data_IF_295315445065
#
_entry.id   IF_295315445065
#
_cell.length_a   1.000
_cell.length_b   1.000
_cell.length_c   1.000
_cell.angle_alpha   90.00
_cell.angle_beta   90.00
_cell.angle_gamma   90.00
#
_symmetry.space_group_name_H-M   'P 1'
#
loop_
_entity.id
_entity.type
_entity.pdbx_description
1 polymer ?
#
# COMPACT_ATOMS: atom_id res chain seq x y z
N UNK A 1 -5.82 2.33 -2.74
CA UNK A 1 -4.39 1.78 -3.42
C UNK A 1 -3.56 2.20 -4.19
N UNK A 2 -4.35 3.09 -5.40
CA UNK A 2 -3.77 4.26 -6.08
C UNK A 2 -3.24 5.43 -6.10
N UNK A 3 -3.94 6.30 -4.45
CA UNK A 3 -3.31 7.27 -3.73
C UNK A 3 -2.64 6.92 -3.20
N UNK A 4 -2.34 5.62 -2.89
CA UNK A 4 -0.84 5.37 -1.86
C UNK A 4 0.24 4.78 -2.89
N UNK A 5 0.25 4.93 -4.18
CA UNK A 5 1.13 5.16 -5.11
C UNK A 5 1.34 6.37 -5.54
N UNK A 6 0.20 7.17 -5.27
CA UNK A 6 0.17 8.72 -5.71
C UNK A 6 1.14 9.18 -4.93
N UNK A 7 0.78 9.42 -4.15
CA UNK A 7 1.64 10.32 -2.93
C UNK A 7 3.14 9.82 -2.99
N UNK A 8 3.50 8.33 -2.90
CA UNK A 8 4.98 8.00 -3.03
C UNK A 8 6.05 8.36 -4.07
N UNK A 9 5.05 8.63 -4.83
CA UNK A 9 5.62 9.41 -5.93
C UNK A 9 5.40 11.11 -6.08
N UNK A 10 4.81 11.32 -5.97
CA UNK A 10 4.78 13.04 -5.07
C UNK A 10 5.36 13.81 -4.72
N UNK A 11 5.55 12.86 -3.15
CA UNK A 11 5.72 14.01 -2.51
C UNK A 11 7.30 14.23 -1.94
N UNK A 12 7.45 15.39 -2.10
CA UNK A 12 8.92 16.23 -1.99
C UNK A 12 10.10 15.90 -0.99
N UNK A 13 9.13 14.77 0.07
CA UNK A 13 9.98 15.14 0.92
C UNK A 13 10.53 13.54 1.43
N UNK A 14 11.08 12.47 0.27
CA UNK A 14 10.92 11.19 0.59
C UNK A 14 11.99 11.29 1.35
N UNK A 15 13.00 11.92 2.30
CA UNK A 15 13.84 11.30 3.14
C UNK A 15 13.15 11.20 4.43
N UNK A 16 12.17 12.29 4.57
CA UNK A 16 11.49 12.19 5.78
C UNK A 16 10.40 11.19 5.96
N UNK A 17 10.31 10.55 7.29
CA UNK A 17 8.83 9.86 8.08
C UNK A 17 7.70 9.85 7.02
N UNK A 18 7.11 9.18 6.71
CA UNK A 18 5.93 9.33 5.98
C UNK A 18 4.72 8.43 6.55
N UNK A 19 3.89 8.92 7.20
CA UNK A 19 2.39 8.60 7.86
C UNK A 19 1.45 8.46 6.56
N UNK A 20 0.86 7.32 6.27
CA UNK A 20 -0.35 7.66 5.21
C UNK A 20 -1.73 7.14 5.64
N UNK A 21 -2.65 7.93 6.43
CA UNK A 21 -3.59 7.65 6.34
C UNK A 21 -4.58 7.40 5.80
N UNK A 22 -5.28 6.40 6.02
CA UNK A 22 -6.82 6.19 5.09
C UNK A 22 -7.32 5.26 5.85
N UNK A 23 -8.98 5.29 5.46
CA UNK A 23 -9.99 4.35 5.68
C UNK A 23 -10.61 2.98 4.60
N UNK A 24 -8.96 3.18 4.04
CA UNK A 24 -9.89 1.61 3.12
C UNK A 24 -9.15 0.45 3.58
N UNK A 25 -9.77 -0.27 4.30
CA UNK A 25 -9.82 -1.78 4.65
C UNK A 25 -8.86 -2.69 3.98
N UNK A 26 -8.94 -2.47 2.37
CA UNK A 26 -7.91 -3.37 1.54
C UNK A 26 -6.89 -2.93 1.62
N UNK A 27 -6.02 -1.62 1.54
CA UNK A 27 -5.33 -1.16 1.83
C UNK A 27 -4.73 -1.73 3.07
N UNK A 28 -5.34 -1.42 3.98
CA UNK A 28 -4.89 -1.83 5.50
C UNK A 28 -4.37 -3.21 5.43
N UNK A 29 -5.29 -4.01 4.84
CA UNK A 29 -5.21 -5.43 5.06
C UNK A 29 -4.09 -6.08 4.20
N UNK A 30 -4.01 -5.06 2.65
CA UNK A 30 -2.86 -5.95 1.63
C UNK A 30 -1.32 -5.81 2.64
N UNK A 31 -1.05 -4.26 3.18
CA UNK A 31 -0.12 -3.91 4.42
C UNK A 31 0.05 -4.45 5.84
N UNK A 32 -0.66 -4.79 6.32
CA UNK A 32 -0.67 -5.79 7.16
C UNK A 32 -0.95 -7.26 7.82
N UNK A 33 -1.49 -7.81 6.47
CA UNK A 33 -1.77 -9.15 6.82
C UNK A 33 -1.55 -10.47 5.63
N UNK A 34 -1.70 -9.76 4.26
CA UNK A 34 -1.63 -10.09 3.44
C UNK A 34 -0.88 -10.67 2.65
N UNK A 35 0.58 -9.45 2.07
CA UNK A 35 1.40 -9.63 1.03
C UNK A 35 2.39 -10.86 1.98
N UNK A 36 2.77 -10.84 2.88
CA UNK A 36 3.60 -12.10 3.76
C UNK A 36 2.91 -13.53 2.88
N UNK A 37 1.71 -13.75 3.20
CA UNK A 37 0.89 -14.41 2.93
C UNK A 37 1.00 -15.29 1.28
N UNK A 38 1.09 -13.39 0.31
CA UNK A 38 0.76 -13.74 -1.15
C UNK A 38 1.76 -14.56 -1.57
N UNK A 39 2.85 -13.80 -1.08
CA UNK A 39 4.62 -13.87 -1.90
C UNK A 39 4.86 -15.21 -1.57
N UNK A 40 4.30 -15.96 -0.49
CA UNK A 40 4.57 -17.27 0.18
C UNK A 40 3.68 -18.20 -1.22
N UNK A 41 2.73 -17.88 -1.61
CA UNK A 41 2.04 -18.61 -2.24
C UNK A 41 2.35 -18.11 -4.17
N UNK A 42 3.17 -17.67 -3.91
CA UNK A 42 3.22 -17.12 -5.30
C UNK A 42 2.52 -15.77 -6.13
N UNK A 43 2.00 -15.01 -5.25
CA UNK A 43 1.04 -14.17 -5.54
C UNK A 43 -0.55 -14.92 -5.86
N UNK A 44 -1.03 -15.50 -5.34
CA UNK A 44 -2.21 -16.27 -4.92
C UNK A 44 -2.78 -15.84 -3.89
N UNK A 45 -3.91 -16.12 -3.73
CA UNK A 45 -5.18 -15.66 -2.65
C UNK A 45 -5.23 -16.89 -1.94
N UNK A 46 -5.48 -16.98 -0.33
CA UNK A 46 -6.07 -18.46 0.25
C UNK A 46 -6.99 -19.73 -0.57
N UNK A 47 -7.69 -18.61 -1.46
CA UNK A 47 -8.71 -19.81 -2.23
C UNK A 47 -7.73 -19.88 -3.92
N UNK A 48 -6.69 -19.69 -4.13
CA UNK A 48 -5.75 -20.61 -4.65
C UNK A 48 -5.66 -19.45 -6.40
N UNK A 49 -6.72 -18.00 -6.28
CA UNK A 49 -7.14 -17.31 -7.29
C UNK A 49 -5.85 -16.27 -7.43
N UNK A 50 -5.50 -15.23 -8.60
CA UNK A 50 -4.47 -14.55 -8.28
C UNK A 50 -5.01 -13.29 -7.72
N UNK A 51 -4.05 -12.69 -7.15
CA UNK A 51 -4.37 -11.33 -5.98
C UNK A 51 -4.79 -10.67 -6.98
N UNK A 52 -5.62 -9.91 -6.88
CA UNK A 52 -6.51 -8.35 -7.64
C UNK A 52 -5.23 -7.40 -7.17
N UNK A 53 -5.11 -7.01 -8.12
CA UNK A 53 -4.14 -5.29 -8.75
C UNK A 53 -2.98 -5.95 -7.94
N UNK A 54 -2.17 -6.93 -8.22
CA UNK A 54 -1.27 -7.62 -7.86
C UNK A 54 -0.30 -6.50 -8.44
N UNK A 55 -0.32 -6.21 -9.71
CA UNK A 55 1.18 -5.13 -10.36
C UNK A 55 1.51 -3.48 -9.48
N UNK A 56 -0.11 -3.32 -9.49
CA UNK A 56 -0.09 -2.33 -8.56
C UNK A 56 0.54 -2.10 -6.84
N UNK A 57 -0.13 -3.14 -6.98
CA UNK A 57 1.06 -3.53 -5.13
C UNK A 57 2.30 -3.50 -5.06
N UNK A 58 3.02 -4.74 -6.14
CA UNK A 58 3.90 -4.76 -6.21
C UNK A 58 4.94 -3.03 -6.62
N UNK A 59 4.34 -2.38 -7.49
CA UNK A 59 4.71 -1.30 -8.12
C UNK A 59 4.75 -0.16 -6.41
N UNK A 60 3.57 -0.45 -5.98
CA UNK A 60 3.71 0.41 -4.33
C UNK A 60 4.95 0.25 -3.76
N UNK A 61 4.77 -1.20 -3.17
CA UNK A 61 6.26 -2.24 -2.59
C UNK A 61 8.01 -1.38 -3.60
N UNK A 62 7.55 -1.11 -4.40
CA UNK A 62 9.09 -1.07 -4.86
C UNK A 62 9.55 0.62 -5.08
N UNK A 63 8.11 1.63 -4.81
CA UNK A 63 8.22 2.98 -4.23
C UNK A 63 8.70 3.31 -2.78
N UNK A 64 7.96 2.20 -2.26
CA UNK A 64 8.72 2.65 -0.78
C UNK A 64 9.94 1.72 -0.50
N UNK A 65 10.27 0.66 -1.08
CA UNK A 65 11.55 0.49 -1.46
C UNK A 65 12.30 1.51 -1.37
N UNK A 66 12.49 2.84 -2.67
CA UNK A 66 12.71 3.21 -2.98
C UNK A 66 13.59 4.63 -1.51
N UNK A 67 12.64 4.69 -0.91
CA UNK A 67 12.82 5.36 0.37
C UNK A 67 13.17 5.29 1.32
N UNK A 68 14.01 3.94 1.23
CA UNK A 68 14.43 3.29 2.47
C UNK A 68 15.68 4.30 2.52
N UNK A 69 16.03 4.33 3.90
CA UNK A 69 17.18 4.94 4.40
C UNK A 69 18.38 4.07 4.19
N UNK A 70 19.38 4.23 3.56
CA UNK A 70 20.77 2.88 3.32
C UNK A 70 21.00 2.15 4.71
N UNK A 71 21.04 2.69 5.56
CA UNK A 71 21.22 2.39 6.50
C UNK A 71 20.21 1.86 7.96
N UNK A 72 18.85 1.74 7.09
CA UNK A 72 17.60 1.19 8.47
C UNK A 72 17.88 -0.25 8.03
N UNK A 73 17.90 -0.41 9.21
CA UNK A 73 17.80 -1.72 9.85
C UNK A 73 16.31 -2.20 9.65
N UNK A 74 15.13 -1.18 9.91
CA UNK A 74 13.65 -1.93 10.19
C UNK A 74 13.15 -1.42 8.74
N UNK A 75 12.64 -2.42 7.45
CA UNK A 75 12.45 -2.39 6.01
C UNK A 75 11.11 -1.66 5.97
N UNK A 76 10.62 -0.76 6.72
CA UNK A 76 9.84 -0.09 6.86
C UNK A 76 10.05 1.41 7.38
N UNK A 77 10.73 1.61 7.93
CA UNK A 77 11.24 2.73 8.41
C UNK A 77 10.32 3.50 8.18
N UNK A 78 10.45 4.14 6.86
CA UNK A 78 9.90 5.08 6.67
C UNK A 78 8.36 5.64 5.92
N UNK A 79 7.88 4.55 5.99
CA UNK A 79 6.30 4.75 5.77
C UNK A 79 5.43 3.78 6.33
N UNK A 80 4.51 4.39 7.24
CA UNK A 80 3.81 3.97 8.36
C UNK A 80 2.49 4.07 7.48
N UNK A 81 1.57 2.94 8.24
CA UNK A 81 -0.09 3.25 7.67
C UNK A 81 -0.66 3.37 9.05
N UNK A 82 -1.83 4.69 8.69
CA UNK A 82 -2.87 4.59 10.05
C UNK A 82 -4.54 4.58 9.49
N UNK A 83 -4.41 3.57 9.82
CA UNK A 83 -6.16 3.41 9.94
C UNK A 83 -7.11 4.67 10.51
N UNK A 84 -7.92 5.17 9.53
CA UNK A 84 -8.41 6.20 9.97
C UNK A 84 -9.98 6.10 10.08
N UNK A 85 -11.00 6.04 10.85
CA UNK A 85 -12.54 5.93 10.72
C UNK A 85 -13.29 6.99 9.16
N UNK A 86 -13.86 6.35 8.48
CA UNK A 86 -14.78 6.67 6.91
C UNK A 86 -15.55 7.76 7.72
N UNK A 87 -15.80 9.41 7.20
CA UNK A 87 -16.95 9.93 7.40
C UNK A 87 -17.24 11.19 8.85
N UNK A 88 -15.98 11.15 9.49
CA UNK A 88 -16.40 11.73 10.91
C UNK A 88 -15.59 13.00 11.09
N UNK A 89 -15.27 13.60 10.01
CA UNK A 89 -14.71 15.16 10.10
C UNK A 89 -13.70 15.22 9.76
N UNK A 90 -12.79 14.18 9.69
CA UNK A 90 -11.16 14.22 9.22
C UNK A 90 -10.78 14.65 7.82
N UNK A 91 -10.51 16.03 8.10
CA UNK A 91 -10.57 17.04 6.55
C UNK A 91 -9.65 16.53 5.09
N UNK A 92 -8.74 16.13 5.72
CA UNK A 92 -7.84 15.52 4.92
C UNK A 92 -8.58 13.83 4.29
N UNK A 93 -8.74 13.02 4.81
CA UNK A 93 -9.45 12.12 4.80
C UNK A 93 -11.48 12.23 3.58
N UNK A 94 -12.02 13.16 4.01
CA UNK A 94 -12.96 13.70 3.32
C UNK A 94 -12.60 14.19 2.03
N UNK A 95 -11.42 14.97 1.77
CA UNK A 95 -10.91 15.50 0.83
C UNK A 95 -10.53 14.45 -0.12
N UNK A 96 -9.71 13.35 0.46
CA UNK A 96 -9.27 12.81 -0.05
C UNK A 96 -10.64 11.91 -0.68
N UNK A 97 -11.62 11.43 -0.57
CA UNK A 97 -13.07 10.91 -0.57
C UNK A 97 -13.47 11.63 -1.67
N UNK A 98 -13.42 12.96 -1.72
CA UNK A 98 -14.36 13.87 -2.60
C UNK A 98 -13.52 14.45 -4.22
N UNK A 99 -12.11 13.70 -3.78
CA UNK A 99 -11.36 13.76 -4.97
C UNK A 99 -11.21 12.41 -6.08
N UNK A 100 -11.87 11.15 -4.66
CA UNK A 100 -11.44 10.09 -5.13
C UNK A 100 -12.85 9.58 -6.34
N UNK A 101 -14.22 10.42 -5.70
CA UNK A 101 -15.86 10.61 -6.16
C UNK A 101 -15.50 11.15 -7.50
N UNK A 102 -14.32 12.33 -7.76
CA UNK A 102 -14.80 13.38 -8.52
C UNK A 102 -13.95 12.51 -9.91
N UNK A 103 -12.86 11.79 -9.48
CA UNK A 103 -12.26 10.74 -9.96
C UNK A 103 -12.64 9.72 -11.19
N UNK A 104 -13.82 9.02 -10.34
CA UNK A 104 -14.54 7.90 -10.66
C UNK A 104 -15.88 8.79 -11.58
N UNK A 105 -16.03 10.11 -11.60
CA UNK A 105 -16.67 10.48 -12.65
C UNK A 105 -15.95 11.34 -14.00
N UNK A 106 -15.28 10.63 -14.24
CA UNK A 106 -14.06 11.28 -15.08
C UNK A 106 -13.85 10.38 -16.11
N UNK A 107 -13.57 10.79 -17.60
CA UNK A 107 -13.28 10.00 -18.33
C UNK A 107 -12.61 8.78 -18.00
N UNK A 108 -12.60 8.23 -18.83
CA UNK A 108 -11.72 6.93 -18.58
C UNK A 108 -10.25 6.61 -18.90
N UNK A 109 -9.25 6.87 -18.28
CA UNK A 109 -8.00 6.71 -18.48
C UNK A 109 -7.10 5.36 -19.01
N UNK A 110 -6.27 5.24 -19.88
CA UNK A 110 -6.17 4.13 -20.61
C UNK A 110 -4.89 3.33 -19.06
N UNK A 111 -5.16 2.19 -19.11
CA UNK A 111 -4.24 1.65 -17.55
C UNK A 111 -2.76 2.18 -17.88
N UNK A 112 -2.21 2.31 -16.99
CA UNK A 112 -0.92 2.56 -16.87
C UNK A 112 -0.30 0.78 -16.48
N UNK A 113 0.70 0.68 -17.14
CA UNK A 113 1.58 -0.58 -16.85
C UNK A 113 2.58 -0.54 -15.45
N UNK A 114 1.88 -0.88 -14.43
CA UNK A 114 2.44 -1.27 -13.33
C UNK A 114 3.95 -2.01 -13.19
N UNK A 115 3.43 -3.55 -14.17
CA UNK A 115 4.94 -3.67 -13.99
C UNK A 115 6.13 -3.68 -14.64
N UNK A 116 5.88 -2.97 -15.77
CA UNK A 116 7.05 -2.03 -16.64
C UNK A 116 7.87 -0.91 -15.04
N UNK A 117 6.79 -0.46 -14.74
CA UNK A 117 6.85 0.96 -13.67
C UNK A 117 8.03 0.23 -12.59
N UNK A 118 7.42 -0.88 -12.56
CA UNK A 118 8.16 -2.35 -10.82
C UNK A 118 9.61 -2.04 -11.60
N UNK A 119 9.73 -2.78 -12.63
CA UNK A 119 10.73 -3.20 -13.39
C UNK A 119 11.81 -2.40 -13.14
N UNK A 120 11.26 -0.87 -13.63
CA UNK A 120 12.36 0.26 -14.01
C UNK A 120 12.86 0.75 -12.17
N UNK A 121 11.94 0.39 -11.17
CA UNK A 121 12.16 1.09 -9.94
C UNK A 121 13.16 -0.52 -9.33
N UNK A 122 13.30 -1.55 -9.61
CA UNK A 122 13.81 -2.62 -9.08
C UNK A 122 15.42 -2.59 -10.08
N UNK A 123 15.47 -1.90 -11.09
CA UNK A 123 16.81 -1.27 -11.59
C UNK A 123 17.56 -0.07 -10.58
N UNK A 124 16.89 0.80 -10.45
CA UNK A 124 16.81 1.97 -9.63
C UNK A 124 17.41 1.26 -7.86
N UNK A 125 16.97 0.65 -7.53
CA UNK A 125 16.93 -0.17 -6.55
C UNK A 125 18.59 -0.58 -6.36
N UNK A 126 18.76 -1.59 -7.04
CA UNK A 126 20.15 -2.03 -7.81
C UNK A 126 21.26 -1.08 -8.10
N UNK A 127 20.99 -0.05 -8.39
CA UNK A 127 21.64 0.86 -9.05
C UNK A 127 22.32 1.88 -7.59
N UNK A 128 21.41 1.80 -6.61
CA UNK A 128 21.60 2.27 -4.94
C UNK A 128 21.76 1.47 -4.46
N UNK A 129 22.13 -0.13 -4.49
CA UNK A 129 22.53 -0.77 -3.46
C UNK A 129 21.43 -1.33 -2.24
N UNK A 130 20.46 -0.58 -2.54
CA UNK A 130 18.83 -1.13 -1.94
C UNK A 130 18.57 -1.76 -2.54
N UNK A 131 17.82 -3.15 -1.34
CA UNK A 131 17.26 -4.12 -1.97
C UNK A 131 15.57 -3.95 -1.64
N UNK A 132 14.81 -4.97 -2.51
CA UNK A 132 13.41 -5.11 -2.51
C UNK A 132 12.82 -5.00 -0.73
N UNK A 133 12.01 -4.40 -0.32
CA UNK A 133 11.19 -4.52 1.28
C UNK A 133 10.34 -6.22 0.88
N UNK A 134 11.46 -6.59 2.12
CA UNK A 134 10.76 -8.01 2.51
C UNK A 134 10.10 -7.40 4.05
N UNK A 135 8.96 -7.60 4.22
CA UNK A 135 8.32 -6.83 5.36
C UNK A 135 6.91 -6.82 6.17
N UNK A 136 6.63 -7.22 7.06
CA UNK A 136 5.63 -7.18 7.69
C UNK A 136 5.42 -5.35 7.70
N UNK A 137 4.59 -4.85 7.65
CA UNK A 137 4.24 -2.91 8.38
C UNK A 137 3.62 -3.07 9.70
N UNK A 138 4.31 -2.18 10.06
CA UNK A 138 3.90 -1.61 11.20
C UNK A 138 2.20 -0.82 10.73
N UNK A 139 1.47 -0.99 11.59
CA UNK A 139 0.03 -0.11 10.98
C UNK A 139 -0.82 0.01 11.86
N UNK A 140 -1.29 0.80 12.52
CA UNK A 140 -1.50 1.21 13.83
C UNK A 140 -2.85 1.64 12.66
N UNK A 141 -3.75 0.26 13.89
CA UNK A 141 -5.41 0.07 13.29
C UNK A 141 -5.88 1.06 15.10
N UNK A 142 -5.65 1.54 15.89
CA UNK A 142 -6.05 2.10 17.14
C UNK A 142 -7.18 1.09 17.48
N UNK A 143 -7.82 1.68 18.27
CA UNK A 143 -9.04 0.88 19.07
C UNK A 143 -9.71 0.51 18.06
N UNK A 144 -9.74 0.49 16.34
CA UNK A 144 -11.01 0.75 15.44
C UNK A 144 -11.64 -1.14 15.14
N UNK A 145 -10.71 -2.16 15.51
CA UNK A 145 -10.93 -3.25 15.17
C UNK A 145 -10.40 -4.14 16.45
N UNK A 146 -10.23 -5.34 17.01
CA UNK A 146 -9.84 -6.24 17.18
C UNK A 146 -9.19 -7.17 16.66
N UNK A 147 -7.69 -8.20 17.43
CA UNK A 147 -7.53 -9.06 16.50
C UNK A 147 -8.18 -10.08 16.03
N UNK A 148 -9.22 -10.20 16.50
CA UNK A 148 -9.88 -11.42 15.69
C UNK A 148 -10.62 -10.60 14.84
N UNK A 149 -11.22 -9.41 14.56
CA UNK A 149 -11.76 -9.09 13.43
C UNK A 149 -10.69 -8.97 12.19
N UNK A 150 -9.50 -8.32 12.64
CA UNK A 150 -8.19 -8.38 11.37
C UNK A 150 -8.09 -9.77 11.01
N UNK A 151 -8.20 -10.51 12.23
CA UNK A 151 -7.90 -12.18 11.57
C UNK A 151 -9.06 -12.98 10.33
N UNK A 152 -10.21 -12.09 10.71
CA UNK A 152 -11.39 -12.36 10.14
C UNK A 152 -11.37 -11.71 8.65
N UNK A 153 -10.85 -10.35 8.37
CA UNK A 153 -10.89 -9.67 7.09
C UNK A 153 -9.01 -10.43 6.49
N UNK A 154 -8.57 -10.51 7.27
CA UNK A 154 -6.69 -11.48 6.94
C UNK A 154 -7.66 -12.80 5.71
N UNK A 155 -8.84 -13.27 6.46
CA UNK A 155 -9.06 -14.57 5.00
C UNK A 155 -9.39 -14.52 4.04
N UNK A 156 -9.89 -13.86 3.21
CA UNK A 156 -10.22 -13.13 2.09
C UNK A 156 -10.35 -11.73 1.57
N UNK A 157 -9.63 -11.31 0.27
CA UNK A 157 -10.02 -10.34 -0.64
C UNK A 157 -11.06 -9.90 -0.97
N UNK A 158 -11.87 -10.64 -0.92
CA UNK A 158 -13.52 -10.27 -1.37
C UNK A 158 -13.97 -9.42 -0.58
N UNK A 159 -14.18 -8.04 -0.97
CA UNK A 159 -15.04 -7.06 0.00
C UNK A 159 -16.55 -7.35 -1.11
N UNK A 160 -17.30 -7.58 -0.79
CA UNK A 160 -18.83 -7.45 -1.44
C UNK A 160 -19.14 -5.48 -1.17
#
# INVERSE_FOLDING_TARGET
MYAVARILETDPTPELPLTICTDSQYTISVFSTWIPGWRKRGWKTSGGTPVLNKDLIQYVLSLISLRMPPNSTSPTANVSFKKVKAHVGIEGNEMADRFANNGAMSAEVEPRDFAAATRANEKKLREKGLQAVEVEFEVDIGDLWTDDELKEMGKSQDFA
#
